data_IF_423913225853
#
_entry.id   IF_423913225853
#
_cell.length_a   1.000
_cell.length_b   1.000
_cell.length_c   1.000
_cell.angle_alpha   90.00
_cell.angle_beta   90.00
_cell.angle_gamma   90.00
#
_symmetry.space_group_name_H-M   'P 1'
#
loop_
_entity.id
_entity.type
_entity.pdbx_description
1 polymer ?
#
# COMPACT_ATOMS: atom_id res chain seq x y z
N UNK A 1 -36.24 -46.25 -41.54
CA UNK A 1 -35.94 -46.29 -40.06
C UNK A 1 -36.12 -44.95 -39.40
N UNK A 2 -37.32 -44.43 -38.80
CA UNK A 2 -37.40 -43.32 -38.47
C UNK A 2 -36.99 -43.55 -37.10
N UNK A 3 -36.81 -42.00 -36.64
CA UNK A 3 -36.43 -41.61 -34.53
C UNK A 3 -37.60 -40.72 -34.36
N UNK A 4 -37.93 -41.02 -33.71
CA UNK A 4 -38.74 -40.17 -32.94
C UNK A 4 -38.29 -39.04 -32.07
N UNK A 5 -38.20 -38.12 -31.90
CA UNK A 5 -37.86 -36.86 -31.72
C UNK A 5 -38.73 -36.73 -30.35
N UNK A 6 -38.23 -36.58 -28.42
CA UNK A 6 -39.30 -36.35 -27.37
C UNK A 6 -39.16 -35.13 -27.68
N UNK A 7 -40.23 -34.59 -26.82
CA UNK A 7 -40.00 -32.95 -26.25
C UNK A 7 -39.23 -32.87 -25.01
N UNK A 8 -38.87 -31.43 -24.93
CA UNK A 8 -38.00 -31.50 -23.75
C UNK A 8 -39.26 -30.75 -22.81
N UNK A 9 -39.13 -31.19 -21.35
CA UNK A 9 -39.70 -30.93 -20.33
C UNK A 9 -39.40 -29.76 -19.44
N UNK A 10 -39.99 -29.20 -19.66
CA UNK A 10 -40.52 -27.36 -19.08
C UNK A 10 -40.07 -27.74 -17.76
N UNK A 11 -39.36 -26.93 -17.03
CA UNK A 11 -38.88 -26.75 -15.55
C UNK A 11 -39.73 -25.53 -15.38
N UNK A 12 -40.52 -25.25 -14.53
CA UNK A 12 -41.35 -24.43 -14.28
C UNK A 12 -40.06 -24.13 -12.69
N UNK A 13 -40.27 -22.35 -13.24
CA UNK A 13 -39.09 -21.49 -12.46
C UNK A 13 -39.61 -21.29 -10.90
N UNK A 14 -38.98 -22.15 -10.16
CA UNK A 14 -39.05 -21.50 -8.34
C UNK A 14 -38.85 -20.41 -8.38
N UNK A 15 -39.70 -19.40 -7.56
CA UNK A 15 -39.40 -17.86 -7.49
C UNK A 15 -37.81 -17.56 -6.65
N UNK A 16 -37.35 -17.02 -7.36
CA UNK A 16 -35.84 -16.52 -6.75
C UNK A 16 -36.59 -15.51 -5.50
N UNK A 17 -35.95 -15.48 -4.52
CA UNK A 17 -36.16 -14.89 -3.56
C UNK A 17 -34.92 -13.53 -4.22
N UNK A 18 -35.00 -12.43 -4.50
CA UNK A 18 -34.07 -11.34 -4.96
C UNK A 18 -33.69 -10.49 -3.52
N UNK A 19 -32.46 -11.10 -3.29
CA UNK A 19 -31.59 -10.61 -2.20
C UNK A 19 -31.35 -9.03 -3.09
N UNK A 20 -31.57 -8.00 -2.22
CA UNK A 20 -31.61 -6.68 -2.41
C UNK A 20 -29.43 -6.57 -2.33
N UNK A 21 -28.73 -6.52 -4.05
CA UNK A 21 -27.93 -6.27 -4.02
C UNK A 21 -27.57 -4.48 -3.50
N UNK A 22 -27.00 -4.17 -2.10
CA UNK A 22 -26.73 -3.17 -1.47
C UNK A 22 -26.39 -1.98 -2.44
N UNK A 23 -25.33 -2.15 -3.62
CA UNK A 23 -24.60 -1.27 -3.95
C UNK A 23 -25.24 -0.88 -5.92
N UNK A 24 -26.91 -1.17 -5.86
CA UNK A 24 -27.28 -0.14 -6.80
C UNK A 24 -26.90 1.27 -6.48
N UNK A 25 -25.94 2.10 -7.24
CA UNK A 25 -25.63 3.25 -7.73
C UNK A 25 -26.83 3.70 -7.94
N UNK A 26 -27.37 4.49 -7.58
CA UNK A 26 -28.72 5.55 -8.12
C UNK A 26 -28.13 6.52 -8.25
N UNK A 27 -27.80 6.95 -9.65
CA UNK A 27 -26.91 8.51 -10.07
C UNK A 27 -27.42 9.78 -9.40
N UNK A 28 -27.50 9.73 -8.10
CA UNK A 28 -27.73 11.36 -7.51
C UNK A 28 -26.03 11.19 -6.74
N UNK A 29 -25.75 12.56 -7.44
CA UNK A 29 -24.77 12.58 -6.82
C UNK A 29 -24.97 12.82 -4.86
N UNK A 30 -24.23 12.40 -4.31
CA UNK A 30 -24.19 12.61 -2.89
C UNK A 30 -24.12 14.48 -2.87
N UNK A 31 -25.14 15.32 -1.89
CA UNK A 31 -24.88 16.43 -1.78
C UNK A 31 -23.41 16.33 -0.45
N UNK A 32 -22.40 16.90 -0.55
CA UNK A 32 -21.74 17.12 0.19
C UNK A 32 -22.99 17.33 1.55
N UNK A 33 -22.13 16.01 2.34
CA UNK A 33 -22.59 16.01 3.66
C UNK A 33 -21.57 17.08 5.10
N UNK A 34 -22.16 18.26 6.01
CA UNK A 34 -21.14 18.88 6.68
C UNK A 34 -20.04 17.50 7.29
N UNK A 35 -19.01 18.40 7.34
CA UNK A 35 -17.97 17.92 8.05
C UNK A 35 -17.98 17.21 9.17
N UNK A 36 -18.61 15.78 9.20
CA UNK A 36 -19.00 14.92 10.43
C UNK A 36 -17.96 14.80 11.35
N UNK A 37 -17.55 15.14 12.51
CA UNK A 37 -16.75 15.24 13.46
C UNK A 37 -17.06 13.44 13.87
N UNK A 38 -15.45 12.84 13.70
CA UNK A 38 -15.37 11.23 13.42
C UNK A 38 -15.97 10.72 14.99
N UNK A 39 -16.76 9.79 14.72
CA UNK A 39 -17.14 9.21 15.79
C UNK A 39 -16.25 8.17 16.52
N UNK A 40 -15.09 8.81 16.81
CA UNK A 40 -13.51 8.23 17.78
C UNK A 40 -14.43 7.44 18.59
N UNK A 41 -15.56 7.72 19.32
CA UNK A 41 -15.65 6.76 20.75
C UNK A 41 -16.57 5.12 19.80
N UNK A 42 -16.45 5.26 19.29
CA UNK A 42 -17.07 3.39 18.76
C UNK A 42 -16.42 3.23 17.64
N UNK A 43 -14.69 3.78 17.61
CA UNK A 43 -13.72 2.98 17.07
C UNK A 43 -13.36 2.09 17.68
N UNK A 44 -13.20 0.71 16.93
CA UNK A 44 -12.18 -0.90 17.14
C UNK A 44 -11.16 -1.18 16.62
N UNK A 45 -11.07 -0.18 15.70
CA UNK A 45 -9.50 -0.41 15.39
C UNK A 45 -9.32 0.76 14.18
N UNK A 46 -8.05 0.61 13.78
CA UNK A 46 -7.31 1.94 13.56
C UNK A 46 -6.60 0.89 12.05
N UNK A 47 -6.34 2.18 11.04
CA UNK A 47 -6.15 1.30 9.82
C UNK A 47 -4.85 2.96 9.48
N UNK A 48 -3.94 2.81 9.45
CA UNK A 48 -2.90 3.97 8.97
C UNK A 48 -2.22 4.02 7.87
N UNK A 49 -1.88 4.70 7.03
CA UNK A 49 -0.78 5.03 6.12
C UNK A 49 0.50 5.10 6.55
N UNK A 50 1.44 5.12 5.57
CA UNK A 50 2.57 5.38 6.23
C UNK A 50 3.65 6.84 5.69
N UNK A 51 3.67 7.01 4.26
CA UNK A 51 3.91 8.46 4.04
C UNK A 51 2.94 9.20 4.41
N UNK A 52 3.42 10.77 4.72
CA UNK A 52 2.78 11.56 5.23
C UNK A 52 2.05 11.73 6.07
N UNK A 53 2.46 10.03 7.45
CA UNK A 53 0.90 9.65 8.30
C UNK A 53 1.91 9.15 9.03
N UNK A 54 2.31 8.34 9.30
CA UNK A 54 3.13 7.84 10.41
C UNK A 54 5.06 7.97 10.09
N UNK A 55 4.92 8.07 8.58
CA UNK A 55 6.51 8.58 8.40
C UNK A 55 6.74 9.62 7.79
N UNK A 56 7.48 10.62 8.07
CA UNK A 56 7.80 11.64 6.35
C UNK A 56 7.72 11.25 5.51
N UNK A 57 7.47 12.19 4.19
CA UNK A 57 7.83 11.75 3.30
C UNK A 57 8.76 11.89 2.54
N UNK A 58 10.02 12.48 2.98
CA UNK A 58 11.08 12.83 3.11
C UNK A 58 12.30 11.09 3.49
N UNK A 59 10.89 10.35 4.31
CA UNK A 59 12.49 9.45 4.86
C UNK A 59 12.47 7.99 3.43
N UNK A 60 11.18 8.42 2.41
CA UNK A 60 11.08 7.58 1.16
C UNK A 60 11.67 8.09 0.04
N UNK A 61 11.78 9.48 0.24
CA UNK A 61 12.59 10.04 -1.34
C UNK A 61 13.82 10.78 -1.11
N UNK A 62 14.54 10.45 0.33
CA UNK A 62 15.50 11.02 0.22
C UNK A 62 16.39 10.38 1.06
N UNK A 63 15.63 8.82 1.47
CA UNK A 63 16.70 8.03 2.54
C UNK A 63 16.80 6.68 1.69
N UNK A 64 14.86 6.00 1.46
CA UNK A 64 15.00 4.85 0.73
C UNK A 64 15.42 4.77 -0.83
N UNK A 65 14.32 5.67 -1.50
CA UNK A 65 15.40 5.33 -3.05
C UNK A 65 16.53 5.68 -3.13
N UNK A 66 17.18 6.30 -2.76
CA UNK A 66 18.61 6.84 -3.03
C UNK A 66 19.38 5.58 -2.42
N UNK A 67 19.16 4.76 -1.33
CA UNK A 67 19.63 3.67 -0.61
C UNK A 67 19.74 2.45 -2.26
N UNK A 68 18.33 2.61 -2.44
CA UNK A 68 18.24 1.45 -3.55
C UNK A 68 18.73 1.74 -4.73
N UNK A 69 19.27 2.90 -5.14
CA UNK A 69 19.74 3.21 -6.26
C UNK A 69 21.07 3.14 -6.57
N UNK A 70 21.75 3.57 -4.87
CA UNK A 70 23.37 3.47 -4.61
C UNK A 70 23.50 2.32 -4.34
N UNK A 71 22.87 1.21 -3.90
CA UNK A 71 23.33 -0.32 -3.65
C UNK A 71 22.85 -1.01 -4.87
N UNK A 72 22.22 -0.96 -5.63
CA UNK A 72 21.67 -1.96 -6.59
C UNK A 72 22.62 -2.72 -7.39
N UNK A 73 24.15 -2.32 -7.66
CA UNK A 73 24.91 -3.06 -8.30
C UNK A 73 26.03 -3.73 -7.21
N UNK A 74 25.76 -3.72 -5.74
CA UNK A 74 26.68 -4.19 -4.87
C UNK A 74 25.18 -5.24 -4.62
N UNK A 75 24.22 -5.23 -4.40
CA UNK A 75 23.03 -6.24 -4.01
C UNK A 75 23.06 -7.32 -5.31
N UNK A 76 23.03 -7.05 -6.41
CA UNK A 76 23.20 -7.79 -7.72
C UNK A 76 24.40 -8.53 -7.59
N UNK A 77 25.74 -7.79 -7.34
CA UNK A 77 26.72 -8.43 -7.21
C UNK A 77 27.16 -9.73 -6.31
N UNK A 78 25.96 -9.28 -5.02
CA UNK A 78 26.68 -10.10 -4.03
C UNK A 78 25.72 -11.15 -3.95
N UNK A 79 24.50 -11.45 -5.06
CA UNK A 79 23.10 -12.20 -4.59
C UNK A 79 23.31 -12.95 -5.92
N UNK A 80 23.48 -12.43 -7.39
CA UNK A 80 23.34 -13.10 -8.72
C UNK A 80 23.16 -14.27 -8.64
N UNK A 81 23.78 -14.81 -7.97
CA UNK A 81 23.27 -16.80 -8.24
C UNK A 81 22.33 -17.21 -6.98
N UNK A 82 21.62 -16.47 -6.53
CA UNK A 82 20.41 -16.64 -5.45
C UNK A 82 19.16 -16.72 -6.52
N UNK A 83 18.39 -17.58 -6.36
CA UNK A 83 17.26 -17.63 -6.93
C UNK A 83 16.38 -16.31 -6.75
N UNK A 84 16.48 -15.64 -5.74
CA UNK A 84 15.54 -14.46 -5.63
C UNK A 84 15.89 -13.86 -6.90
N UNK A 85 17.48 -13.16 -6.72
CA UNK A 85 17.65 -12.54 -8.05
C UNK A 85 18.10 -12.52 -8.88
N UNK A 86 17.77 -14.28 -9.09
CA UNK A 86 17.30 -14.62 -10.63
C UNK A 86 15.75 -14.55 -11.03
N UNK A 87 14.98 -14.24 -9.96
CA UNK A 87 13.53 -14.02 -10.90
C UNK A 87 13.30 -12.57 -10.82
N UNK A 88 14.24 -11.53 -9.83
CA UNK A 88 14.11 -10.26 -10.17
C UNK A 88 14.65 -9.95 -11.32
N UNK A 89 16.10 -10.42 -12.07
CA UNK A 89 16.13 -10.43 -13.04
C UNK A 89 15.33 -10.55 -14.32
N UNK A 90 14.65 -11.70 -14.18
CA UNK A 90 13.48 -12.27 -15.07
C UNK A 90 12.83 -11.25 -15.55
N UNK A 91 11.98 -10.80 -13.95
CA UNK A 91 11.35 -10.00 -14.01
C UNK A 91 11.58 -8.49 -14.59
N UNK A 92 12.87 -7.85 -14.42
CA UNK A 92 13.56 -6.79 -14.75
C UNK A 92 13.25 -7.04 -16.50
N UNK A 93 14.00 -8.14 -17.08
CA UNK A 93 14.23 -8.16 -18.67
C UNK A 93 12.86 -8.25 -18.99
N UNK A 94 12.17 -8.95 -18.63
CA UNK A 94 10.38 -8.77 -19.32
C UNK A 94 9.96 -7.21 -19.81
N UNK A 95 9.99 -6.24 -18.20
CA UNK A 95 10.35 -5.05 -18.15
C UNK A 95 10.59 -3.97 -19.09
N UNK A 96 11.77 -4.05 -19.47
CA UNK A 96 13.00 -3.77 -19.86
C UNK A 96 12.80 -3.72 -21.72
N UNK A 97 12.07 -5.06 -21.94
CA UNK A 97 11.61 -5.64 -23.38
C UNK A 97 10.10 -4.77 -23.60
N UNK A 98 10.01 -4.83 -22.82
CA UNK A 98 8.26 -4.04 -23.15
C UNK A 98 8.68 -2.17 -23.18
N UNK A 99 9.71 -1.59 -22.03
CA UNK A 99 10.43 -0.48 -22.59
C UNK A 99 10.45 0.10 -23.53
N UNK A 100 11.48 -0.87 -24.05
CA UNK A 100 12.11 -0.71 -25.39
C UNK A 100 11.34 -0.82 -26.56
N UNK A 101 10.44 -1.53 -26.34
CA UNK A 101 9.41 -1.79 -27.64
C UNK A 101 8.26 -0.43 -27.26
N UNK A 102 7.99 0.07 -26.13
CA UNK A 102 7.36 1.46 -25.80
C UNK A 102 7.89 2.61 -26.20
N UNK A 103 9.33 2.32 -26.65
CA UNK A 103 10.18 3.57 -26.57
C UNK A 103 10.64 4.52 -25.59
N UNK A 104 10.15 3.74 -24.15
CA UNK A 104 10.67 4.80 -23.17
C UNK A 104 11.83 5.08 -23.38
N UNK A 105 12.35 6.50 -22.64
CA UNK A 105 13.49 6.96 -22.40
C UNK A 105 14.12 6.43 -21.53
N UNK A 106 15.45 5.96 -21.75
CA UNK A 106 16.46 5.57 -21.23
C UNK A 106 16.74 4.25 -20.74
N UNK A 107 15.63 3.51 -21.39
CA UNK A 107 15.78 1.81 -21.54
C UNK A 107 16.81 1.00 -22.35
N UNK A 108 17.46 0.57 -21.69
CA UNK A 108 19.03 -0.13 -22.36
C UNK A 108 18.81 -2.06 -22.47
N UNK A 109 18.71 -2.48 -23.48
CA UNK A 109 18.84 -3.90 -23.84
C UNK A 109 19.12 -4.65 -22.73
N UNK A 110 19.04 -5.47 -22.15
CA UNK A 110 19.66 -6.56 -20.87
C UNK A 110 20.55 -7.55 -22.08
N UNK A 111 21.96 -7.66 -22.01
CA UNK A 111 21.94 -8.65 -22.58
C UNK A 111 22.15 -10.31 -22.09
N UNK A 112 21.89 -11.11 -22.73
CA UNK A 112 21.22 -12.94 -22.48
C UNK A 112 22.46 -12.96 -21.36
N UNK A 113 22.48 -14.21 -20.63
CA UNK A 113 23.10 -14.62 -19.31
C UNK A 113 24.70 -15.22 -20.18
N UNK A 114 24.86 -15.87 -20.99
CA UNK A 114 25.93 -16.26 -22.06
C UNK A 114 26.86 -14.88 -22.26
N UNK A 115 26.39 -13.50 -21.99
CA UNK A 115 27.31 -12.42 -22.35
C UNK A 115 27.97 -12.08 -21.34
N UNK A 116 28.13 -12.62 -19.86
CA UNK A 116 28.50 -12.69 -18.76
C UNK A 116 27.53 -11.83 -17.71
N UNK A 117 28.35 -12.11 -16.33
CA UNK A 117 27.58 -11.42 -15.09
C UNK A 117 27.85 -10.06 -15.26
N UNK A 118 28.88 -9.25 -15.71
CA UNK A 118 29.29 -7.76 -15.40
C UNK A 118 28.16 -7.51 -16.67
N UNK A 119 28.10 -7.71 -17.48
CA UNK A 119 27.67 -7.00 -18.71
C UNK A 119 25.53 -6.72 -18.36
N UNK A 120 25.70 -8.25 -18.06
CA UNK A 120 23.67 -7.97 -17.27
C UNK A 120 23.78 -7.25 -15.95
N UNK A 121 24.39 -7.23 -15.26
CA UNK A 121 24.60 -6.31 -13.76
C UNK A 121 24.63 -4.57 -14.59
N UNK A 122 25.69 -4.55 -15.47
CA UNK A 122 25.89 -3.26 -15.76
C UNK A 122 24.35 -2.36 -16.29
N UNK A 123 23.87 -3.55 -17.96
CA UNK A 123 22.69 -3.24 -17.88
C UNK A 123 21.14 -2.97 -17.28
N UNK A 124 21.57 -4.04 -16.00
CA UNK A 124 20.23 -3.72 -15.30
C UNK A 124 20.07 -2.72 -13.83
N UNK A 125 21.70 -2.08 -14.06
CA UNK A 125 21.77 -1.01 -13.36
C UNK A 125 21.47 0.47 -13.92
N UNK A 126 21.96 0.40 -15.06
CA UNK A 126 21.73 1.61 -15.88
C UNK A 126 20.37 1.66 -15.84
N UNK A 127 19.32 0.67 -16.17
CA UNK A 127 17.91 0.39 -16.28
C UNK A 127 17.08 0.89 -14.62
N UNK A 128 18.05 0.18 -14.00
CA UNK A 128 17.10 0.73 -12.39
C UNK A 128 17.11 1.87 -11.81
N UNK A 129 18.39 2.99 -12.17
CA UNK A 129 19.08 3.82 -11.79
C UNK A 129 18.00 4.91 -13.08
N UNK A 130 17.58 4.55 -14.50
CA UNK A 130 16.83 5.00 -15.19
C UNK A 130 15.09 5.16 -14.66
N UNK A 131 14.99 3.93 -14.02
CA UNK A 131 13.56 3.86 -13.26
C UNK A 131 13.42 4.52 -12.27
N UNK A 132 14.59 4.56 -11.17
CA UNK A 132 14.05 5.51 -10.47
C UNK A 132 14.10 6.70 -10.28
N UNK A 133 14.72 7.51 -11.18
CA UNK A 133 15.12 8.46 -11.63
C UNK A 133 13.75 9.37 -12.32
N UNK A 134 12.95 8.63 -12.80
CA UNK A 134 11.87 8.83 -13.71
C UNK A 134 10.63 8.23 -12.54
N UNK A 135 10.85 8.25 -11.46
CA UNK A 135 9.83 7.88 -10.37
C UNK A 135 8.83 6.83 -10.80
N UNK A 136 9.46 5.90 -11.38
CA UNK A 136 8.28 4.23 -12.07
C UNK A 136 8.05 3.94 -10.79
N UNK A 137 6.23 3.22 -10.70
CA UNK A 137 5.95 2.82 -9.51
C UNK A 137 5.49 1.52 -10.21
N UNK A 138 6.39 0.70 -10.77
CA UNK A 138 6.21 -1.00 -11.75
C UNK A 138 6.57 -1.93 -10.55
N UNK A 139 6.06 -3.23 -10.86
CA UNK A 139 6.28 -4.51 -9.94
C UNK A 139 7.52 -4.83 -9.87
N UNK A 140 8.14 -4.92 -10.83
CA UNK A 140 9.67 -5.21 -11.29
C UNK A 140 10.59 -4.53 -10.26
N UNK A 141 10.69 -2.89 -10.55
CA UNK A 141 11.45 -2.28 -9.46
C UNK A 141 11.19 -2.41 -8.12
N UNK A 142 9.94 -2.29 -7.30
CA UNK A 142 9.31 -2.55 -6.42
C UNK A 142 9.99 -3.44 -5.52
N UNK A 143 9.90 -4.81 -6.37
CA UNK A 143 10.53 -5.97 -5.54
C UNK A 143 11.66 -6.05 -5.39
N UNK A 144 12.92 -5.62 -6.79
CA UNK A 144 14.40 -5.53 -6.35
C UNK A 144 14.77 -4.57 -5.17
N UNK A 145 14.11 -3.56 -5.20
CA UNK A 145 13.81 -1.87 -4.01
C UNK A 145 13.96 -2.94 -2.64
N UNK A 146 12.48 -4.05 -2.60
CA UNK A 146 12.25 -4.36 -1.41
C UNK A 146 13.71 -5.10 -0.95
N UNK A 147 14.12 -6.10 -1.87
CA UNK A 147 15.29 -6.96 -1.49
C UNK A 147 16.36 -6.22 -1.09
N UNK A 148 16.90 -5.07 -2.10
CA UNK A 148 17.79 -4.41 -1.35
C UNK A 148 17.72 -3.34 0.12
N UNK A 149 16.09 -3.08 0.11
CA UNK A 149 15.86 -2.28 1.50
C UNK A 149 16.39 -3.69 2.88
N UNK A 150 15.77 -4.66 2.30
CA UNK A 150 15.96 -6.10 3.04
C UNK A 150 17.28 -6.12 3.62
N UNK A 151 18.34 -5.79 2.93
CA UNK A 151 19.88 -6.00 3.09
C UNK A 151 20.20 -4.49 3.90
N UNK A 152 20.09 -3.24 3.51
CA UNK A 152 20.44 -2.40 4.51
C UNK A 152 19.51 -2.06 5.50
N UNK A 153 18.11 -3.25 5.99
CA UNK A 153 17.89 -3.30 6.94
C UNK A 153 18.24 -3.83 8.27
N UNK A 154 18.92 -5.28 7.48
CA UNK A 154 19.77 -6.56 8.09
C UNK A 154 20.85 -5.74 8.70
N UNK A 155 21.59 -5.14 7.87
CA UNK A 155 22.65 -4.55 8.42
C UNK A 155 22.73 -3.14 9.03
N UNK A 156 21.43 -2.74 9.38
CA UNK A 156 21.97 -1.58 10.37
C UNK A 156 21.75 -0.13 9.49
N UNK A 157 21.89 -0.25 8.17
CA UNK A 157 22.22 0.70 7.74
C UNK A 157 21.53 1.65 7.15
N UNK A 158 20.16 1.01 7.31
CA UNK A 158 19.23 1.85 7.23
C UNK A 158 18.14 1.51 8.22
N UNK A 159 17.06 2.76 9.18
CA UNK A 159 16.68 2.66 9.93
C UNK A 159 15.14 3.53 9.83
N UNK A 160 13.78 2.58 9.86
CA UNK A 160 12.93 3.36 9.88
C UNK A 160 12.48 4.63 10.50
N UNK A 161 12.15 5.53 10.17
CA UNK A 161 11.86 7.04 10.61
C UNK A 161 10.12 6.87 10.73
N UNK A 162 9.73 7.12 12.32
CA UNK A 162 8.74 7.56 12.34
C UNK A 162 8.45 8.73 12.59
N UNK A 163 7.35 9.65 12.60
CA UNK A 163 7.42 10.81 13.43
C UNK A 163 6.96 10.30 15.07
N UNK A 164 7.66 11.14 16.26
CA UNK A 164 7.97 11.08 17.72
C UNK A 164 6.49 10.93 18.52
N UNK A 165 5.54 10.90 17.98
CA UNK A 165 3.97 10.98 18.28
C UNK A 165 3.46 9.49 17.88
N UNK A 166 4.02 8.94 17.28
CA UNK A 166 3.37 7.72 16.53
C UNK A 166 3.31 6.32 17.40
N UNK A 167 4.99 5.92 18.18
CA UNK A 167 4.97 4.98 18.96
C UNK A 167 4.66 5.17 20.19
N UNK A 168 4.21 6.47 21.31
CA UNK A 168 3.64 6.61 22.04
C UNK A 168 2.57 6.17 22.38
N UNK A 169 1.59 6.56 20.59
CA UNK A 169 0.16 6.42 20.30
C UNK A 169 -0.21 4.91 20.17
N UNK A 170 0.82 4.16 19.53
CA UNK A 170 0.27 2.60 19.30
C UNK A 170 0.56 1.94 20.75
N UNK A 171 1.53 2.38 21.18
CA UNK A 171 1.66 1.81 22.73
C UNK A 171 0.47 2.00 23.13
N UNK A 172 -0.28 3.17 23.38
CA UNK A 172 -1.45 3.40 24.01
C UNK A 172 -2.25 2.85 23.51
N UNK A 173 -2.98 2.28 22.89
CA UNK A 173 -3.63 2.10 21.62
C UNK A 173 -4.18 0.63 21.85
N UNK A 174 -2.51 -0.06 22.04
CA UNK A 174 -2.15 -1.19 22.51
C UNK A 174 -2.98 -1.64 23.55
N UNK A 175 -2.38 -0.99 24.83
CA UNK A 175 -2.68 -1.10 26.19
C UNK A 175 -4.17 -0.93 26.35
N UNK A 176 -4.97 0.33 26.03
CA UNK A 176 -6.19 0.57 26.09
C UNK A 176 -7.42 -0.22 26.37
N UNK A 177 -7.02 -1.72 26.42
CA UNK A 177 -8.26 -2.74 26.70
C UNK A 177 -9.43 -2.27 25.53
N UNK A 178 -9.32 -0.91 24.69
CA UNK A 178 -9.87 -1.14 23.71
C UNK A 178 -9.16 -2.07 22.95
N UNK A 179 -9.76 -3.34 22.17
CA UNK A 179 -8.99 -3.79 20.90
C UNK A 179 -8.83 -3.55 20.13
N UNK A 180 -8.29 -2.05 20.12
CA UNK A 180 -7.73 -1.19 19.47
C UNK A 180 -6.92 -2.37 17.93
N UNK A 181 -7.25 -2.91 17.19
CA UNK A 181 -6.78 -3.46 16.13
C UNK A 181 -5.58 -2.58 15.15
N UNK A 182 -4.50 -2.30 15.64
CA UNK A 182 -3.58 -1.27 14.36
C UNK A 182 -3.29 -1.78 13.50
N UNK A 183 -3.86 -1.54 12.08
CA UNK A 183 -2.99 -1.89 10.63
C UNK A 183 -2.57 -0.88 10.20
N UNK A 184 -1.51 -1.61 8.98
CA UNK A 184 -0.94 -0.83 7.85
C UNK A 184 -1.65 -0.77 6.52
N UNK A 185 -1.60 0.11 5.96
CA UNK A 185 -2.16 -0.08 4.55
C UNK A 185 -1.24 1.16 3.61
N UNK A 186 -0.81 0.49 2.77
CA UNK A 186 0.25 1.32 1.98
C UNK A 186 0.87 0.68 0.48
N UNK A 187 0.49 1.68 -0.63
CA UNK A 187 1.31 0.99 -1.96
C UNK A 187 2.24 -0.26 -1.93
N UNK A 188 3.16 -0.19 -0.93
CA UNK A 188 4.26 -0.31 -0.70
C UNK A 188 4.09 -2.16 0.08
N UNK A 189 5.09 -2.86 -0.62
CA UNK A 189 4.71 -4.45 -0.20
C UNK A 189 4.71 -5.03 1.30
N UNK A 190 3.82 -5.89 1.75
CA UNK A 190 4.36 -6.06 3.16
C UNK A 190 5.55 -6.39 3.79
N UNK A 191 6.35 -6.60 3.29
CA UNK A 191 7.93 -6.55 3.50
C UNK A 191 8.32 -5.62 3.92
N UNK A 192 8.48 -4.87 2.45
CA UNK A 192 8.89 -3.61 2.96
C UNK A 192 8.34 -2.03 3.98
N UNK A 193 6.85 -2.63 4.25
CA UNK A 193 6.12 -2.15 5.42
C UNK A 193 6.56 -2.99 7.05
N UNK A 194 7.03 -4.60 7.13
CA UNK A 194 7.62 -4.90 8.00
C UNK A 194 8.95 -4.58 8.21
N UNK A 195 9.71 -4.01 7.52
CA UNK A 195 10.67 -3.92 7.59
C UNK A 195 11.06 -2.29 8.16
N UNK A 196 10.39 -1.58 7.80
CA UNK A 196 9.95 -0.85 8.10
C UNK A 196 9.75 -0.16 9.83
N UNK A 197 9.04 -0.68 10.34
CA UNK A 197 8.26 -1.04 11.12
C UNK A 197 9.37 -1.72 12.04
N UNK A 198 9.65 -2.40 11.94
CA UNK A 198 10.68 -3.57 12.58
C UNK A 198 11.89 -3.07 12.96
N UNK A 199 12.23 -2.64 12.23
CA UNK A 199 14.00 -1.71 12.40
C UNK A 199 14.09 0.42 12.37
N UNK A 200 12.41 0.33 13.34
CA UNK A 200 12.45 1.94 13.76
C UNK A 200 13.69 2.57 14.38
N UNK A 201 14.18 3.59 14.70
CA UNK A 201 15.04 4.52 15.59
C UNK A 201 14.47 4.46 17.25
N UNK A 202 13.20 3.78 17.18
CA UNK A 202 12.31 3.79 18.19
C UNK A 202 12.03 2.02 18.74
N UNK A 203 13.13 1.37 17.92
CA UNK A 203 12.83 -0.25 17.86
C UNK A 203 11.82 -0.94 16.80
N UNK A 204 11.56 -2.21 17.31
CA UNK A 204 10.20 -3.29 16.61
C UNK A 204 9.29 -2.79 17.36
N UNK A 205 8.97 -1.53 16.42
CA UNK A 205 6.89 -1.71 16.68
C UNK A 205 5.86 -2.51 16.49
N UNK A 206 6.35 -3.35 15.40
CA UNK A 206 5.54 -4.29 14.89
C UNK A 206 4.40 -5.45 16.04
N UNK A 207 5.17 -4.89 17.46
CA UNK A 207 4.27 -5.94 18.44
C UNK A 207 3.25 -4.92 19.02
N UNK A 208 3.18 -3.85 18.42
CA UNK A 208 1.46 -3.23 18.26
C UNK A 208 0.90 -2.93 17.10
N UNK A 209 1.11 -3.85 16.10
CA UNK A 209 0.71 -4.18 15.23
C UNK A 209 -0.12 -5.19 14.25
N UNK A 210 -1.30 -5.21 14.23
CA UNK A 210 -2.07 -6.72 13.98
C UNK A 210 -2.02 -7.30 12.72
N UNK A 211 -1.60 -6.41 11.28
CA UNK A 211 -1.43 -6.79 10.33
C UNK A 211 -0.88 -5.92 9.49
N UNK A 212 -0.33 -6.10 8.12
CA UNK A 212 -0.40 -5.30 7.01
C UNK A 212 -1.19 -5.72 5.72
N UNK A 213 -1.87 -4.17 5.02
CA UNK A 213 -2.80 -4.49 3.63
C UNK A 213 -1.22 -3.47 2.75
N UNK A 214 -1.16 -4.47 1.19
CA UNK A 214 -0.68 -3.66 0.19
C UNK A 214 -1.51 -3.76 -0.45
N UNK A 215 -0.73 -3.38 -2.23
CA UNK A 215 -1.35 -3.23 -3.25
C UNK A 215 -2.73 -4.18 -3.65
N UNK A 216 -2.02 -5.20 -2.92
CA UNK A 216 -2.69 -6.56 -3.62
C UNK A 216 -4.13 -6.94 -3.07
N UNK A 217 -4.79 -6.17 -1.78
CA UNK A 217 -6.10 -5.90 -2.19
C UNK A 217 -6.62 -4.80 -2.73
N UNK A 218 -5.73 -3.83 -3.09
CA UNK A 218 -6.20 -3.18 -4.64
C UNK A 218 -6.00 -1.92 -4.05
N UNK A 219 -6.23 -0.51 -4.75
CA UNK A 219 -5.74 0.49 -5.12
C UNK A 219 -6.72 1.58 -3.46
N UNK A 220 -5.77 2.49 -3.04
CA UNK A 220 -6.47 3.30 -2.07
C UNK A 220 -7.34 4.52 -2.39
N UNK A 221 -7.29 4.88 -3.59
CA UNK A 221 -8.48 5.38 -4.52
C UNK A 221 -9.50 4.48 -4.88
N UNK A 222 -9.50 3.50 -4.63
CA UNK A 222 -11.08 2.44 -4.45
C UNK A 222 -11.30 2.04 -3.30
N UNK A 223 -12.62 2.36 -2.91
CA UNK A 223 -13.60 2.21 -1.97
C UNK A 223 -13.68 0.52 -1.65
N UNK A 224 -13.67 -0.27 -2.57
CA UNK A 224 -14.15 -1.60 -2.74
C UNK A 224 -12.24 -1.86 -1.54
N UNK A 225 -11.17 -1.71 -1.78
CA UNK A 225 -9.98 -1.87 -1.20
C UNK A 225 -10.71 -1.52 0.51
N UNK A 226 -10.91 -0.87 0.88
CA UNK A 226 -11.37 -0.52 2.37
C UNK A 226 -12.30 -1.45 2.37
N UNK A 227 -13.33 -1.63 2.03
CA UNK A 227 -14.49 -3.03 1.50
C UNK A 227 -14.05 -4.04 2.69
N UNK A 228 -13.00 -4.83 1.45
CA UNK A 228 -12.36 -5.98 1.38
C UNK A 228 -11.19 -5.97 3.12
N UNK A 229 -10.47 -4.76 3.26
CA UNK A 229 -10.36 -4.47 4.62
C UNK A 229 -10.77 -4.32 5.88
N UNK A 230 -11.90 -3.77 5.72
CA UNK A 230 -13.14 -4.18 6.64
C UNK A 230 -13.56 -5.47 6.69
N UNK A 231 -13.89 -6.36 5.68
CA UNK A 231 -14.27 -7.68 5.96
C UNK A 231 -12.72 -8.69 6.69
N UNK A 232 -11.96 -8.19 6.75
CA UNK A 232 -10.38 -9.07 6.96
C UNK A 232 -10.43 -8.10 8.40
N UNK A 233 -10.44 -7.30 8.74
CA UNK A 233 -10.24 -6.96 10.34
C UNK A 233 -11.03 -7.56 11.23
N UNK A 234 -12.46 -7.74 10.37
CA UNK A 234 -13.47 -8.17 11.28
C UNK A 234 -13.98 -7.46 12.32
N UNK A 235 -14.74 -6.40 12.42
CA UNK A 235 -14.87 -5.33 13.42
C UNK A 235 -17.07 -5.69 12.61
N UNK A 236 -18.02 -5.01 13.52
CA UNK A 236 -18.98 -5.24 12.88
C UNK A 236 -19.47 -4.73 12.20
N UNK A 237 -18.79 -3.56 11.93
CA UNK A 237 -19.01 -2.32 11.44
C UNK A 237 -17.92 -1.70 10.64
N UNK A 238 -18.04 -0.56 9.31
CA UNK A 238 -17.19 -0.40 8.52
C UNK A 238 -16.50 1.14 9.41
N UNK A 239 -17.95 1.80 9.58
CA UNK A 239 -17.61 2.52 11.09
C UNK A 239 -16.79 2.71 12.06
N UNK A 240 -16.60 1.63 12.36
CA UNK A 240 -15.82 0.89 13.89
C UNK A 240 -14.28 0.63 13.30
N UNK A 241 -14.12 1.36 12.22
CA UNK A 241 -12.27 1.85 12.24
C UNK A 241 -12.10 2.86 11.44
N UNK A 242 -11.03 3.71 12.10
CA UNK A 242 -10.59 4.85 11.52
C UNK A 242 -9.21 4.20 10.62
N UNK A 243 -9.43 5.31 9.60
CA UNK A 243 -8.65 5.18 8.65
C UNK A 243 -7.77 6.64 8.65
N UNK A 244 -6.70 6.57 8.74
CA UNK A 244 -5.99 7.64 8.82
C UNK A 244 -4.67 8.01 7.41
N UNK A 245 -5.01 8.83 6.67
CA UNK A 245 -4.11 9.41 5.31
C UNK A 245 -3.64 11.08 5.45
N UNK A 246 -2.57 11.20 4.69
CA UNK A 246 -2.49 13.18 4.02
C UNK A 246 -3.52 13.26 2.79
N UNK A 247 -3.92 12.16 2.09
CA UNK A 247 -4.69 11.86 0.79
C UNK A 247 -5.64 11.71 1.28
N UNK A 248 -6.25 13.14 0.42
CA UNK A 248 -8.24 13.38 0.43
C UNK A 248 -8.75 12.24 -0.37
N UNK A 249 -7.90 11.65 -1.68
CA UNK A 249 -8.46 11.07 -2.13
C UNK A 249 -8.70 9.77 -1.73
N UNK A 250 -8.07 9.52 -0.95
CA UNK A 250 -7.74 8.04 0.07
C UNK A 250 -9.20 8.26 0.58
N UNK A 251 -8.71 9.32 1.66
CA UNK A 251 -9.95 9.60 2.08
C UNK A 251 -11.29 9.72 2.01
N UNK A 252 -11.59 10.18 0.36
CA UNK A 252 -13.00 10.09 0.27
C UNK A 252 -13.35 8.46 -0.30
N UNK A 253 -12.43 7.46 -0.64
CA UNK A 253 -12.83 6.39 -1.17
C UNK A 253 -12.84 5.54 0.22
N UNK A 254 -12.52 5.60 1.55
CA UNK A 254 -12.08 5.03 2.72
C UNK A 254 -13.86 5.36 3.59
N UNK A 255 -13.98 6.81 3.22
CA UNK A 255 -15.29 6.91 3.45
C UNK A 255 -16.81 6.77 3.04
N UNK A 256 -16.17 6.55 1.40
CA UNK A 256 -17.01 5.93 0.39
C UNK A 256 -17.50 3.89 1.25
N UNK A 257 -16.38 3.56 1.30
CA UNK A 257 -16.86 2.61 2.31
C UNK A 257 -17.70 2.55 3.48
N UNK A 258 -17.39 3.48 4.39
CA UNK A 258 -17.93 3.75 5.78
C UNK A 258 -17.18 3.72 6.62
N UNK A 259 -16.13 3.93 6.74
CA UNK A 259 -15.07 4.29 7.80
C UNK A 259 -14.88 5.64 7.80
N UNK A 260 -14.83 5.73 9.56
CA UNK A 260 -14.03 6.89 9.63
C UNK A 260 -12.91 7.65 9.24
N UNK A 261 -12.68 8.56 9.06
CA UNK A 261 -11.72 9.12 8.15
C UNK A 261 -10.92 10.38 8.86
N UNK A 262 -9.69 10.70 9.33
CA UNK A 262 -9.34 11.69 9.29
C UNK A 262 -7.96 11.97 8.51
N UNK A 263 -7.57 13.06 7.83
CA UNK A 263 -6.43 13.92 7.78
C UNK A 263 -5.82 14.08 7.99
N UNK A 264 -4.37 13.26 8.07
CA UNK A 264 -3.14 13.72 9.00
C UNK A 264 -2.23 14.96 8.22
N UNK A 265 -1.83 15.83 8.76
CA UNK A 265 -1.19 17.43 8.64
C UNK A 265 0.04 16.62 9.39
N UNK A 266 1.09 16.58 8.47
CA UNK A 266 2.39 16.14 8.89
C UNK A 266 3.52 17.69 8.13
N UNK A 267 4.60 17.47 8.99
CA UNK A 267 5.95 18.37 8.16
C UNK A 267 5.96 17.44 6.76
N UNK A 268 5.81 18.52 5.72
CA UNK A 268 6.32 17.98 4.33
C UNK A 268 5.09 17.38 3.64
N UNK A 269 4.38 17.31 4.37
CA UNK A 269 2.72 17.14 3.27
C UNK A 269 2.29 18.10 2.12
N UNK A 270 2.17 17.89 0.85
CA UNK A 270 1.29 18.38 0.28
C UNK A 270 0.13 19.57 0.66
N UNK A 271 -0.05 20.74 0.61
CA UNK A 271 -1.22 21.24 1.07
C UNK A 271 -2.28 20.70 0.63
N UNK A 272 -3.71 20.98 1.52
CA UNK A 272 -4.90 20.39 1.62
C UNK A 272 -5.42 21.20 0.42
N UNK A 273 -6.50 20.85 -0.46
CA UNK A 273 -7.40 21.47 -1.26
C UNK A 273 -7.66 22.71 -0.68
N UNK A 274 -7.57 24.17 -1.46
CA UNK A 274 -8.37 25.52 -0.30
C UNK A 274 -10.19 25.09 -0.66
N UNK A 275 -10.96 24.15 -1.34
CA UNK A 275 -11.97 23.62 -0.91
C UNK A 275 -12.41 23.02 0.36
N UNK A 276 -13.06 23.28 0.85
CA UNK A 276 -13.93 22.30 2.24
C UNK A 276 -13.92 20.94 2.00
N UNK A 277 -13.05 20.06 2.19
CA UNK A 277 -12.21 18.88 1.91
C UNK A 277 -13.50 17.74 2.26
N UNK A 278 -13.97 18.47 3.85
CA UNK A 278 -15.43 17.85 4.58
C UNK A 278 -14.96 16.61 5.31
N UNK A 279 -13.41 16.65 5.21
CA UNK A 279 -13.00 15.48 6.74
C UNK A 279 -12.26 16.64 7.93
N UNK A 280 -12.34 15.99 8.95
CA UNK A 280 -11.16 16.25 10.38
C UNK A 280 -9.87 16.18 9.66
N UNK A 281 -9.15 16.84 10.64
CA UNK A 281 -7.37 16.99 10.20
C UNK A 281 -6.81 16.77 11.63
N UNK A 282 -6.19 16.30 11.78
CA UNK A 282 -5.60 15.91 12.82
C UNK A 282 -3.71 16.51 12.61
N UNK A 283 -3.24 16.88 13.78
CA UNK A 283 -1.73 16.87 13.77
C UNK A 283 -1.00 16.43 14.53
N UNK A 284 -1.27 15.57 15.89
CA UNK A 284 -0.44 14.41 16.24
C UNK A 284 -1.50 13.47 16.59
N UNK A 285 -1.09 12.09 16.60
CA UNK A 285 -1.71 11.19 16.78
C UNK A 285 -1.87 10.95 18.78
N UNK A 286 -1.14 11.67 19.45
CA UNK A 286 -1.54 12.33 20.53
C UNK A 286 -2.72 12.31 20.64
N UNK A 287 -3.94 13.41 19.96
CA UNK A 287 -4.95 13.70 19.84
C UNK A 287 -6.69 13.09 19.60
N UNK A 288 -5.87 11.40 18.86
CA UNK A 288 -6.69 9.84 19.01
C UNK A 288 -6.86 9.47 20.14
N UNK A 289 -8.07 9.23 20.08
CA UNK A 289 -8.53 8.04 20.83
C UNK A 289 -7.84 8.46 22.27
N UNK A 290 -7.99 9.37 23.07
CA UNK A 290 -7.74 9.35 24.46
C UNK A 290 -8.75 9.36 25.35
#
# INVERSE_FOLDING_TARGET
>A
MSFLASPPLSLKAAGGISIPCPWRLDGRRPRAAPASVPRLASVRSVVLDIEGTTSPISFVTDVLFPYARDNVRTHLDATYSTRETKDDIALLRAQVEQDLAEGVPGAVPVPPDGAGKDRVVDALVANVEAMIAADRKITSLKQLQGHIWRTGFECQEIKGVVFDDVPPALERWHASGIKSQTYIYSSGSREAQRLIFGNTTYGDLRRHLCGFFDATIGTKRDARSYYEIWQTVGVDRPSQILFLTDVCQEATAAQAAGLEVLISIRPGNAPLPAENHGFGTVESFAEILT
#
